data_IF_025431039048
#
_entry.id   IF_025431039048
#
_cell.length_a   1.000
_cell.length_b   1.000
_cell.length_c   1.000
_cell.angle_alpha   90.00
_cell.angle_beta   90.00
_cell.angle_gamma   90.00
#
_symmetry.space_group_name_H-M   'P 1'
#
loop_
_entity.id
_entity.type
_entity.pdbx_description
1 polymer ?
#
# COMPACT_ATOMS: atom_id res chain seq x y z
N UNK A 1 13.84 -11.48 0.92
CA UNK A 1 12.48 -11.40 0.74
C UNK A 1 11.66 -11.49 -0.53
N UNK A 2 11.05 -12.27 -1.01
CA UNK A 2 10.83 -12.74 -2.36
C UNK A 2 9.45 -11.72 -2.72
N UNK A 3 8.51 -12.15 -2.03
CA UNK A 3 7.10 -11.38 -2.27
C UNK A 3 6.47 -11.17 -0.62
N UNK A 4 5.47 -10.09 -1.37
CA UNK A 4 4.66 -9.60 -0.38
C UNK A 4 3.16 -9.78 -0.92
N UNK A 5 2.38 -10.32 0.25
CA UNK A 5 1.16 -10.20 0.03
C UNK A 5 -0.03 -9.98 0.84
N UNK A 6 -0.94 -9.20 0.18
CA UNK A 6 -2.29 -8.69 1.45
C UNK A 6 -3.34 -9.06 0.82
N UNK A 7 -3.57 -9.26 1.92
CA UNK A 7 -5.36 -10.01 1.67
C UNK A 7 -5.77 -9.02 2.35
N UNK A 8 -7.42 -8.50 2.11
CA UNK A 8 -8.03 -7.52 2.30
C UNK A 8 -9.46 -8.32 2.47
N UNK A 9 -9.91 -8.00 3.48
CA UNK A 9 -11.71 -9.03 3.28
C UNK A 9 -12.56 -7.89 2.34
N UNK A 10 -12.66 -8.98 1.31
CA UNK A 10 -13.91 -8.68 -0.09
C UNK A 10 -13.37 -7.83 -0.36
N UNK A 11 -12.06 -7.87 -1.08
CA UNK A 11 -11.12 -6.91 -1.86
C UNK A 11 -10.11 -8.34 -2.59
N UNK A 12 -10.38 -9.03 -3.68
CA UNK A 12 -9.39 -9.53 -4.41
C UNK A 12 -8.77 -9.36 -4.99
N UNK A 13 -7.09 -9.56 -5.61
CA UNK A 13 -5.80 -9.30 -5.98
C UNK A 13 -5.93 -9.86 -7.43
N UNK A 14 -4.89 -10.41 -7.43
CA UNK A 14 -4.51 -11.31 -9.13
C UNK A 14 -3.42 -12.36 -8.64
N UNK A 15 -3.28 -12.62 -7.32
CA UNK A 15 -1.83 -13.71 -7.30
C UNK A 15 -2.61 -15.40 -7.35
N UNK A 16 -1.90 -15.58 -7.85
CA UNK A 16 -1.74 -17.10 -9.15
C UNK A 16 -0.82 -18.25 -8.04
N UNK A 17 -0.30 -17.58 -6.87
CA UNK A 17 0.54 -18.27 -6.17
C UNK A 17 0.14 -19.27 -5.04
N UNK A 18 0.60 -20.35 -5.38
CA UNK A 18 -0.28 -21.55 -3.94
C UNK A 18 0.18 -20.91 -2.81
N UNK A 19 -1.02 -21.04 -2.03
CA UNK A 19 -1.04 -20.60 -0.69
C UNK A 19 -1.61 -19.09 -0.26
N UNK A 20 -1.45 -18.29 -1.93
CA UNK A 20 -1.24 -16.66 -1.64
C UNK A 20 -2.53 -16.38 -2.61
N UNK A 21 -3.43 -17.22 -3.71
CA UNK A 21 -4.17 -17.23 -4.66
C UNK A 21 -5.57 -15.99 -4.20
N UNK A 22 -5.96 -14.83 -5.07
CA UNK A 22 -6.54 -14.06 -5.06
C UNK A 22 -5.86 -12.78 -3.96
N UNK A 23 -5.01 -12.98 -3.54
CA UNK A 23 -4.29 -12.08 -2.70
C UNK A 23 -3.79 -10.92 -3.56
N UNK A 24 -3.38 -9.67 -3.12
CA UNK A 24 -2.67 -8.81 -3.98
C UNK A 24 -1.70 -9.05 -3.75
N UNK A 25 -0.70 -8.76 -4.56
CA UNK A 25 1.00 -8.95 -4.77
C UNK A 25 1.12 -7.16 -4.53
N UNK A 26 2.30 -6.98 -3.78
CA UNK A 26 2.69 -6.10 -3.36
C UNK A 26 4.50 -5.51 -3.98
N UNK A 27 5.29 -4.58 -3.87
CA UNK A 27 5.82 -4.07 -4.38
C UNK A 27 7.20 -4.10 -3.35
N UNK A 28 6.54 -2.76 -2.47
CA UNK A 28 6.83 -2.12 -1.60
C UNK A 28 6.02 -2.27 -0.53
N UNK A 29 6.28 -2.32 1.00
CA UNK A 29 5.80 -1.80 2.28
C UNK A 29 6.54 -1.20 2.83
N UNK A 30 6.08 0.10 3.46
CA UNK A 30 6.50 1.21 4.13
C UNK A 30 6.25 1.66 5.87
N UNK A 31 6.81 1.08 7.07
CA UNK A 31 5.65 1.57 8.65
C UNK A 31 6.47 2.28 9.04
N UNK A 32 6.03 3.55 9.11
CA UNK A 32 6.43 5.00 9.86
C UNK A 32 6.43 5.15 10.92
N UNK A 33 6.53 4.08 12.23
CA UNK A 33 5.97 4.36 13.72
C UNK A 33 6.73 6.27 14.41
N UNK A 34 5.66 7.17 14.41
CA UNK A 34 6.28 8.28 14.97
C UNK A 34 5.69 7.95 16.40
N UNK A 35 6.50 8.16 16.86
CA UNK A 35 6.89 8.55 18.49
C UNK A 35 6.35 9.51 19.36
N UNK A 36 5.38 10.16 19.18
CA UNK A 36 6.10 11.39 20.48
C UNK A 36 6.40 11.96 22.07
N UNK A 37 7.29 12.40 21.79
CA UNK A 37 8.66 12.58 23.11
C UNK A 37 6.94 12.94 24.51
N UNK A 38 6.99 12.24 25.06
CA UNK A 38 6.15 12.62 26.31
C UNK A 38 5.79 14.00 26.85
N UNK A 39 5.20 14.36 26.13
CA UNK A 39 5.15 16.22 27.07
C UNK A 39 3.44 16.91 26.48
N UNK A 40 3.41 16.43 25.28
CA UNK A 40 1.88 17.22 24.56
C UNK A 40 0.55 16.26 24.92
N UNK A 41 -0.21 16.52 25.29
CA UNK A 41 -1.37 15.66 25.59
C UNK A 41 -2.08 15.70 23.62
N UNK A 42 -1.77 15.48 22.72
CA UNK A 42 -2.25 14.94 21.56
C UNK A 42 -2.51 13.89 21.06
N UNK A 43 -3.15 13.04 20.61
CA UNK A 43 -3.57 11.64 20.46
C UNK A 43 -2.32 10.84 19.60
N UNK A 44 -2.71 9.37 20.18
CA UNK A 44 -1.03 8.85 19.85
C UNK A 44 -1.32 8.75 18.30
N UNK A 45 -0.53 9.46 17.80
CA UNK A 45 -0.27 8.71 16.31
C UNK A 45 0.38 7.65 16.04
N UNK A 46 -0.87 6.82 15.36
CA UNK A 46 -0.56 5.26 15.15
C UNK A 46 -0.10 5.51 14.25
N UNK A 47 1.62 4.95 13.62
CA UNK A 47 1.80 5.08 12.43
C UNK A 47 1.26 4.76 10.78
N UNK A 48 1.55 5.14 10.42
CA UNK A 48 1.14 5.42 8.93
C UNK A 48 1.57 3.83 8.00
N UNK A 49 0.62 2.91 7.87
CA UNK A 49 1.27 2.03 6.61
C UNK A 49 1.01 2.39 4.82
N UNK A 50 2.35 2.81 4.12
CA UNK A 50 2.20 2.97 2.72
C UNK A 50 2.66 1.66 2.51
N UNK A 51 1.84 1.23 1.23
CA UNK A 51 1.39 -0.12 0.68
C UNK A 51 1.89 0.39 -1.23
N UNK A 52 2.82 -0.25 -1.65
CA UNK A 52 3.24 0.06 -3.00
C UNK A 52 2.33 -1.60 -3.92
N UNK A 53 1.52 -0.86 -4.96
CA UNK A 53 1.38 -2.31 -5.50
C UNK A 53 1.05 -1.84 -7.02
N UNK A 54 1.46 -3.23 -8.18
CA UNK A 54 0.74 -2.60 -9.68
C UNK A 54 -0.28 -2.28 -9.59
N UNK A 55 -1.25 -1.77 -10.54
CA UNK A 55 -2.58 -1.94 -10.87
C UNK A 55 -3.10 -3.45 -11.44
N UNK A 56 -4.17 -3.42 -10.65
CA UNK A 56 -4.85 -5.33 -10.65
C UNK A 56 -6.36 -4.90 -10.62
N UNK A 57 -7.06 -6.10 -10.45
CA UNK A 57 -8.38 -6.64 -10.45
C UNK A 57 -8.57 -5.87 -9.02
N UNK A 58 -7.91 -5.50 -7.62
CA UNK A 58 -8.24 -5.03 -6.77
C UNK A 58 -8.03 -3.56 -6.57
N UNK A 59 -8.15 -3.05 -7.49
CA UNK A 59 -7.11 -1.42 -7.94
C UNK A 59 -8.86 -0.57 -7.66
N UNK A 60 -9.34 -0.93 -8.55
CA UNK A 60 -11.21 -0.53 -8.47
C UNK A 60 -11.51 -0.56 -7.01
N UNK A 61 -11.90 -1.40 -6.60
CA UNK A 61 -12.17 -1.88 -5.22
C UNK A 61 -11.52 -0.99 -4.53
N UNK A 62 -10.09 -1.03 -4.08
CA UNK A 62 -9.76 -0.20 -3.51
C UNK A 62 -9.61 1.51 -3.76
N UNK A 63 -10.26 1.66 -4.82
CA UNK A 63 -10.79 3.17 -4.80
C UNK A 63 -12.34 3.30 -4.69
N UNK A 64 -12.93 2.87 -4.66
CA UNK A 64 -14.27 2.73 -4.26
C UNK A 64 -14.19 2.59 -2.51
N UNK A 65 -13.28 2.04 -2.11
CA UNK A 65 -13.32 2.14 -0.56
C UNK A 65 -13.02 3.66 -0.12
N UNK A 66 -11.81 3.79 -0.57
CA UNK A 66 -11.71 5.05 -0.35
C UNK A 66 -12.38 6.48 -0.84
N UNK A 67 -13.40 6.17 -2.14
CA UNK A 67 -14.02 7.24 -2.08
C UNK A 67 -15.36 7.34 -1.48
N UNK A 68 -15.86 6.28 -1.09
CA UNK A 68 -16.89 6.48 0.10
C UNK A 68 -16.24 6.32 1.88
N UNK A 69 -15.34 6.64 1.68
CA UNK A 69 -14.69 6.04 3.05
C UNK A 69 -14.91 4.57 3.81
N UNK A 70 -15.16 3.69 3.29
CA UNK A 70 -16.01 2.46 3.48
C UNK A 70 -14.66 2.12 4.24
N UNK A 71 -14.20 1.15 5.52
CA UNK A 71 -13.51 0.42 5.99
C UNK A 71 -13.47 -1.01 5.41
N UNK A 72 -12.06 -1.78 5.50
CA UNK A 72 -12.41 -3.43 5.62
C UNK A 72 -11.83 -3.27 6.89
N UNK A 73 -12.77 -4.35 7.40
CA UNK A 73 -12.61 -5.00 8.58
C UNK A 73 -11.34 -5.56 9.05
N UNK A 74 -10.84 -6.49 8.27
CA UNK A 74 -9.43 -6.83 8.35
C UNK A 74 -8.24 -7.25 7.02
N UNK A 75 -7.53 -6.82 7.61
CA UNK A 75 -6.24 -6.61 6.39
C UNK A 75 -4.57 -7.48 7.15
N UNK A 76 -4.65 -8.89 6.01
CA UNK A 76 -3.29 -9.40 6.57
C UNK A 76 -2.30 -8.79 5.58
N UNK A 77 -0.61 -8.22 6.36
CA UNK A 77 0.47 -8.48 4.92
C UNK A 77 1.27 -9.55 5.65
N UNK A 78 1.45 -10.56 4.74
CA UNK A 78 2.42 -11.28 4.69
C UNK A 78 3.79 -11.17 4.07
N UNK A 79 4.48 -11.21 4.31
CA UNK A 79 5.77 -11.25 4.01
C UNK A 79 6.84 -12.67 3.86
N UNK A 80 6.87 -13.00 2.54
CA UNK A 80 7.34 -14.37 2.29
C UNK A 80 8.67 -14.45 1.81
N UNK A 81 9.52 -16.04 1.98
CA UNK A 81 10.62 -16.21 1.47
C UNK A 81 10.36 -17.20 0.76
N UNK A 82 10.97 -17.77 -0.38
CA UNK A 82 10.74 -18.41 -1.07
C UNK A 82 11.51 -19.98 -0.45
N UNK A 83 11.25 -20.94 -0.34
CA UNK A 83 11.62 -22.14 0.35
C UNK A 83 11.36 -23.37 -0.57
N UNK A 84 12.99 -23.52 -1.74
CA UNK A 84 12.73 -25.17 -2.63
C UNK A 84 11.11 -24.92 -3.25
N UNK A 85 10.98 -23.51 -3.83
CA UNK A 85 9.68 -23.28 -4.95
C UNK A 85 8.01 -23.04 -3.98
N UNK A 86 8.61 -23.52 -2.60
CA UNK A 86 7.24 -22.85 -1.79
C UNK A 86 7.35 -21.21 -0.85
N UNK A 87 6.55 -20.50 -1.38
CA UNK A 87 6.43 -19.78 -0.33
C UNK A 87 6.27 -19.49 0.92
N UNK A 88 6.54 -19.21 1.77
CA UNK A 88 6.99 -19.14 3.10
C UNK A 88 6.53 -18.42 4.02
N UNK A 89 5.34 -18.18 4.69
CA UNK A 89 5.69 -16.25 5.46
C UNK A 89 6.89 -16.79 6.71
N UNK A 90 7.39 -15.19 6.97
CA UNK A 90 8.13 -15.09 7.78
C UNK A 90 7.85 -13.91 8.64
N UNK A 91 6.94 -12.86 8.58
CA UNK A 91 6.45 -11.88 8.57
C UNK A 91 4.96 -11.71 8.49
N UNK A 92 4.05 -11.65 9.31
CA UNK A 92 2.48 -11.48 9.08
C UNK A 92 2.45 -10.30 9.97
N UNK A 93 1.41 -9.11 9.54
CA UNK A 93 0.89 -8.07 10.01
C UNK A 93 -0.51 -8.07 10.00
N UNK A 94 -1.19 -8.44 11.08
CA UNK A 94 -2.56 -8.10 11.03
C UNK A 94 -3.23 -6.64 11.52
N UNK A 95 -4.31 -6.00 10.68
CA UNK A 95 -4.72 -4.75 10.90
C UNK A 95 -6.30 -4.95 10.75
N UNK A 96 -6.43 -4.36 11.68
CA UNK A 96 -8.23 -4.10 11.97
C UNK A 96 -9.00 -2.57 11.46
N UNK A 97 -9.80 -2.16 11.22
CA UNK A 97 -10.65 -1.29 10.21
C UNK A 97 -9.90 -0.73 9.78
N UNK A 98 -9.36 -1.19 8.57
CA UNK A 98 -8.21 -0.51 7.86
C UNK A 98 -8.84 0.65 6.75
N UNK A 99 -8.77 1.61 7.13
CA UNK A 99 -9.08 2.61 6.40
C UNK A 99 -8.15 3.64 5.78
N UNK A 100 -8.74 4.56 4.62
CA UNK A 100 -7.74 5.84 3.93
C UNK A 100 -7.11 5.01 2.89
N UNK A 101 -7.44 3.88 1.76
CA UNK A 101 -6.85 3.70 0.98
C UNK A 101 -6.34 5.10 0.00
N UNK A 102 -5.17 5.67 -0.23
CA UNK A 102 -4.93 6.61 -1.53
C UNK A 102 -4.12 6.11 -2.37
N UNK A 103 -4.47 6.05 -3.38
CA UNK A 103 -3.82 6.35 -4.64
C UNK A 103 -2.86 7.00 -5.08
N UNK A 104 -1.54 6.92 -5.36
CA UNK A 104 -0.77 7.91 -5.66
C UNK A 104 0.08 7.58 -6.63
N UNK A 105 -0.27 8.17 -7.81
CA UNK A 105 0.43 7.73 -9.22
C UNK A 105 1.85 8.40 -9.57
N UNK A 106 2.99 8.03 -8.87
CA UNK A 106 4.10 9.16 -8.83
C UNK A 106 4.45 9.29 -10.80
N UNK A 107 3.12 10.24 -11.63
CA UNK A 107 4.14 10.93 -12.69
C UNK A 107 5.65 11.38 -12.54
N UNK A 108 6.47 10.58 -13.54
CA UNK A 108 7.59 11.57 -13.66
C UNK A 108 7.52 13.10 -13.96
N UNK A 109 7.68 13.93 -12.94
CA UNK A 109 8.06 15.26 -13.08
C UNK A 109 9.07 15.98 -14.13
N UNK A 110 8.04 16.32 -15.34
CA UNK A 110 9.18 16.66 -16.31
C UNK A 110 8.74 18.10 -16.22
N UNK A 111 9.91 18.80 -15.61
CA UNK A 111 9.86 20.10 -15.62
C UNK A 111 9.72 20.30 -17.10
N UNK A 112 8.69 20.80 -17.89
CA UNK A 112 8.92 21.69 -18.52
C UNK A 112 9.23 22.99 -18.36
N UNK A 113 10.69 23.19 -18.70
CA UNK A 113 11.12 24.88 -18.36
C UNK A 113 10.75 25.54 -19.74
N UNK A 114 9.12 26.04 -19.63
CA UNK A 114 9.00 27.12 -20.61
C UNK A 114 9.96 28.35 -19.80
N UNK A 115 11.33 28.39 -21.02
CA UNK A 115 12.09 29.45 -20.47
C UNK A 115 11.42 30.26 -21.45
N UNK A 116 10.89 31.16 -21.29
CA UNK A 116 9.90 32.65 -21.62
C UNK A 116 11.70 33.12 -21.67
N UNK A 117 12.09 33.07 -23.11
CA UNK A 117 12.52 33.98 -23.63
C UNK A 117 12.24 35.18 -24.38
N UNK A 118 12.10 36.22 -23.91
CA UNK A 118 11.82 37.39 -24.62
C UNK A 118 13.03 37.91 -25.37
N UNK A 119 12.52 38.17 -26.77
CA UNK A 119 13.06 38.74 -27.94
C UNK A 119 12.39 39.48 -28.84
N UNK A 120 12.45 40.94 -28.94
CA UNK A 120 11.96 41.78 -29.57
C UNK A 120 10.34 42.34 -29.56
N UNK A 121 10.05 43.54 -29.53
CA UNK A 121 10.67 44.54 -29.68
C UNK A 121 9.40 45.53 -29.27
#
# INVERSE_FOLDING_TARGET
MDAIYLKLDGIEGESLTKGFEKQIRLIAYNHSQAKWESGEARGTYIGGLTLTKPIDLATPGLYEHYRNGKTVKEGVLTLCRNDKGAMQPFIILYAHQCADFTHEQSWPYRRQRHGNRGFGL
#
